data_IF_883208439849
#
_entry.id   IF_883208439849
#
_cell.length_a   1.000
_cell.length_b   1.000
_cell.length_c   1.000
_cell.angle_alpha   90.00
_cell.angle_beta   90.00
_cell.angle_gamma   90.00
#
_symmetry.space_group_name_H-M   'P 1'
#
loop_
_entity.id
_entity.type
_entity.pdbx_description
1 polymer ?
#
# COMPACT_ATOMS: atom_id res chain seq x y z
N UNK A 1 -2.14 4.44 -22.26
CA UNK A 1 -3.48 3.56 -22.55
C UNK A 1 -3.02 2.78 -23.34
N UNK A 2 -2.73 3.14 -24.69
CA UNK A 2 -3.07 2.36 -25.93
C UNK A 2 -2.60 0.71 -25.84
N UNK A 3 -1.44 1.07 -24.67
CA UNK A 3 -0.56 -0.53 -24.54
C UNK A 3 -1.56 -1.52 -23.92
N UNK A 4 -2.75 -1.01 -22.43
CA UNK A 4 -3.39 -1.81 -21.70
C UNK A 4 -4.58 -2.00 -22.56
N UNK A 5 -5.20 -1.49 -23.31
CA UNK A 5 -6.09 -1.53 -24.19
C UNK A 5 -6.19 -2.60 -25.14
N UNK A 6 -4.81 -2.26 -25.79
CA UNK A 6 -4.74 -3.84 -26.44
C UNK A 6 -4.37 -4.83 -25.91
N UNK A 7 -3.33 -4.85 -24.96
CA UNK A 7 -3.47 -5.93 -23.82
C UNK A 7 -4.83 -6.66 -23.69
N UNK A 8 -5.49 -5.95 -23.20
CA UNK A 8 -7.21 -6.33 -22.85
C UNK A 8 -7.83 -6.84 -24.71
N UNK A 9 -7.77 -6.06 -25.24
CA UNK A 9 -8.23 -6.24 -26.82
C UNK A 9 -7.40 -8.07 -27.28
N UNK A 10 -5.90 -8.22 -27.02
CA UNK A 10 -5.37 -9.40 -27.05
C UNK A 10 -6.12 -10.78 -26.33
N UNK A 11 -6.62 -10.36 -24.65
CA UNK A 11 -6.97 -11.17 -24.03
C UNK A 11 -8.31 -12.22 -24.41
N UNK A 12 -9.29 -10.87 -24.58
CA UNK A 12 -10.54 -10.85 -24.72
C UNK A 12 -11.19 -11.02 -25.82
N UNK A 13 -10.42 -10.62 -27.07
CA UNK A 13 -10.49 -10.05 -28.69
C UNK A 13 -12.11 -9.33 -28.93
N UNK A 14 -12.88 -9.66 -29.53
CA UNK A 14 -13.46 -8.75 -29.97
C UNK A 14 -15.20 -8.52 -28.90
N UNK A 15 -15.16 -9.60 -27.58
CA UNK A 15 -16.04 -9.24 -26.94
C UNK A 15 -15.66 -7.65 -25.71
N UNK A 16 -14.05 -7.27 -25.68
CA UNK A 16 -13.90 -6.22 -25.40
C UNK A 16 -14.14 -5.06 -25.78
N UNK A 17 -13.85 -5.21 -27.29
CA UNK A 17 -14.40 -4.02 -27.73
C UNK A 17 -15.69 -3.62 -27.86
N UNK A 18 -16.88 -4.66 -28.04
CA UNK A 18 -17.83 -4.90 -28.07
C UNK A 18 -18.87 -4.43 -26.54
N UNK A 19 -17.80 -4.43 -26.27
CA UNK A 19 -18.47 -3.39 -24.55
C UNK A 19 -18.31 -1.61 -24.57
N UNK A 20 -17.76 -1.22 -25.85
CA UNK A 20 -17.41 0.19 -25.93
C UNK A 20 -17.92 0.60 -27.23
N UNK A 21 -19.04 -0.98 -28.35
CA UNK A 21 -19.27 -0.40 -29.54
C UNK A 21 -19.32 0.94 -29.81
N UNK A 22 -20.58 1.69 -29.05
CA UNK A 22 -21.39 2.54 -29.23
C UNK A 22 -21.16 4.25 -28.09
N UNK A 23 -20.19 3.91 -27.55
CA UNK A 23 -19.79 5.11 -26.45
C UNK A 23 -18.29 5.42 -27.28
N UNK A 24 -18.24 6.61 -26.82
CA UNK A 24 -16.83 7.65 -27.41
C UNK A 24 -15.29 6.92 -26.66
N UNK A 25 -14.49 6.27 -27.44
CA UNK A 25 -13.71 5.95 -27.11
C UNK A 25 -12.62 6.54 -26.08
N UNK A 26 -12.52 7.94 -27.10
CA UNK A 26 -11.78 8.83 -26.85
C UNK A 26 -11.95 8.88 -25.26
N UNK A 27 -13.20 9.46 -24.74
CA UNK A 27 -14.21 9.99 -23.56
C UNK A 27 -13.63 8.68 -22.78
N UNK A 28 -13.39 7.56 -22.75
CA UNK A 28 -13.53 6.37 -22.43
C UNK A 28 -12.03 6.69 -21.92
N UNK A 29 -10.60 6.55 -22.59
CA UNK A 29 -9.68 5.78 -22.56
C UNK A 29 -9.16 7.73 -21.70
N UNK A 30 -9.57 8.64 -21.95
CA UNK A 30 -9.21 9.84 -20.92
C UNK A 30 -9.96 9.77 -19.70
N UNK A 31 -10.97 9.16 -19.35
CA UNK A 31 -11.77 8.45 -18.01
C UNK A 31 -10.51 7.46 -17.46
N UNK A 32 -10.46 6.61 -18.08
CA UNK A 32 -9.73 5.62 -17.59
C UNK A 32 -8.12 5.88 -17.35
N UNK A 33 -7.34 7.22 -18.27
CA UNK A 33 -6.21 7.85 -18.32
C UNK A 33 -6.08 8.05 -16.55
N UNK A 34 -7.35 9.22 -16.12
CA UNK A 34 -7.28 9.54 -14.70
C UNK A 34 -7.34 8.71 -13.92
N UNK A 35 -8.00 7.92 -13.94
CA UNK A 35 -8.15 7.10 -12.53
C UNK A 35 -6.88 6.29 -12.31
N UNK A 36 -6.60 5.82 -13.68
CA UNK A 36 -5.23 5.35 -13.43
C UNK A 36 -4.02 5.72 -13.09
N UNK A 37 -3.86 7.74 -13.46
CA UNK A 37 -2.82 8.30 -13.08
C UNK A 37 -2.35 8.13 -11.72
N UNK A 38 -3.61 8.09 -10.91
CA UNK A 38 -3.47 7.66 -9.22
C UNK A 38 -2.04 6.57 -8.74
N UNK A 39 -1.80 5.82 -10.27
CA UNK A 39 -0.69 4.58 -10.15
C UNK A 39 0.41 4.67 -10.97
N UNK A 40 0.43 5.83 -11.17
CA UNK A 40 2.02 6.71 -11.76
C UNK A 40 3.36 6.06 -11.38
N UNK A 41 3.29 6.55 -9.90
CA UNK A 41 4.54 5.96 -9.39
C UNK A 41 4.58 4.41 -9.27
N UNK A 42 4.04 3.40 -9.64
CA UNK A 42 4.39 2.21 -9.87
C UNK A 42 3.72 1.73 -11.14
N UNK A 43 4.34 1.61 -12.43
CA UNK A 43 3.73 1.32 -13.03
C UNK A 43 4.04 -0.11 -13.43
N UNK A 44 5.02 -0.81 -12.76
CA UNK A 44 4.98 -2.69 -12.83
C UNK A 44 3.20 -2.88 -12.01
N UNK A 45 2.48 -1.89 -11.01
CA UNK A 45 1.07 -2.73 -10.62
C UNK A 45 0.28 -2.72 -12.00
N UNK A 46 0.11 -2.17 -12.93
CA UNK A 46 -0.66 -2.30 -14.47
C UNK A 46 0.15 -4.34 -14.68
N UNK A 47 0.87 -4.29 -15.00
CA UNK A 47 1.58 -5.60 -15.50
C UNK A 47 0.65 -6.67 -14.80
N UNK A 48 1.17 -6.85 -12.94
CA UNK A 48 0.89 -7.91 -12.28
C UNK A 48 -0.89 -7.72 -12.54
N UNK A 49 -1.46 -6.50 -12.41
CA UNK A 49 -2.80 -6.42 -12.78
C UNK A 49 -3.58 -7.26 -13.83
N UNK A 50 -2.82 -6.96 -14.50
CA UNK A 50 -3.45 -7.77 -16.26
C UNK A 50 -3.02 -9.22 -16.16
N UNK A 51 -1.65 -9.41 -15.35
CA UNK A 51 -1.25 -11.47 -15.32
C UNK A 51 -2.78 -11.76 -14.12
N UNK A 52 -3.22 -11.05 -13.38
CA UNK A 52 -4.45 -11.88 -12.48
C UNK A 52 -5.35 -11.28 -13.23
N UNK A 53 -5.51 -10.81 -13.83
CA UNK A 53 -6.59 -10.24 -14.71
C UNK A 53 -7.14 -12.18 -15.14
N UNK A 54 -6.23 -12.67 -15.54
CA UNK A 54 -6.78 -14.09 -16.23
C UNK A 54 -6.99 -14.57 -15.42
N UNK A 55 -7.16 -14.49 -14.45
CA UNK A 55 -7.44 -15.70 -12.97
C UNK A 55 -8.91 -15.45 -12.55
N UNK A 56 -9.09 -13.86 -12.53
CA UNK A 56 -10.24 -13.34 -11.79
C UNK A 56 -11.46 -13.19 -12.62
N UNK A 57 -10.64 -12.74 -13.92
CA UNK A 57 -11.93 -12.35 -14.92
C UNK A 57 -11.80 -12.82 -16.32
N UNK A 58 -11.75 -14.49 -16.33
CA UNK A 58 -11.23 -15.35 -17.27
C UNK A 58 -12.56 -15.26 -18.87
N UNK A 59 -14.10 -14.64 -17.87
CA UNK A 59 -14.93 -15.27 -19.50
C UNK A 59 -15.62 -13.75 -19.73
N UNK A 60 -15.42 -12.23 -19.22
CA UNK A 60 -15.61 -11.04 -19.56
C UNK A 60 -14.61 -10.13 -19.11
N UNK A 61 -14.40 -9.04 -20.32
CA UNK A 61 -13.28 -8.05 -19.96
C UNK A 61 -13.95 -7.46 -18.56
N UNK A 62 -12.76 -6.86 -17.61
CA UNK A 62 -13.25 -5.86 -16.69
C UNK A 62 -13.43 -4.62 -17.01
N UNK A 63 -14.50 -4.21 -16.25
CA UNK A 63 -14.71 -2.20 -15.99
C UNK A 63 -13.76 -1.39 -15.91
N UNK A 64 -14.01 -0.30 -15.60
CA UNK A 64 -12.64 0.13 -15.01
C UNK A 64 -12.57 -0.19 -13.47
N UNK A 65 -13.77 0.51 -12.71
CA UNK A 65 -13.37 -0.06 -11.49
C UNK A 65 -12.65 -1.41 -10.71
N UNK A 66 -13.55 -2.71 -11.53
CA UNK A 66 -12.83 -3.60 -11.49
C UNK A 66 -10.96 -3.62 -11.18
N UNK A 67 -10.86 -3.20 -12.44
CA UNK A 67 -9.52 -2.93 -12.74
C UNK A 67 -8.47 -1.86 -12.25
N UNK A 68 -9.62 -0.85 -11.61
CA UNK A 68 -8.60 -0.17 -10.66
C UNK A 68 -8.76 -0.67 -9.32
N UNK A 69 -9.52 -1.71 -9.22
CA UNK A 69 -9.00 -2.44 -7.80
C UNK A 69 -8.18 -3.49 -7.70
N UNK A 70 -8.17 -4.33 -8.98
CA UNK A 70 -7.29 -4.97 -9.10
C UNK A 70 -5.47 -4.16 -9.33
N UNK A 71 -5.39 -3.50 -9.42
CA UNK A 71 -4.60 -2.04 -9.74
C UNK A 71 -3.65 -1.68 -8.04
N UNK A 72 -4.99 -1.54 -7.53
CA UNK A 72 -5.19 -1.32 -6.08
C UNK A 72 -4.26 -2.43 -5.42
N UNK A 73 -4.75 -3.31 -5.53
CA UNK A 73 -4.45 -4.56 -4.99
C UNK A 73 -3.09 -4.81 -4.82
N UNK A 74 -2.70 -5.23 -6.41
CA UNK A 74 -1.23 -5.34 -6.64
C UNK A 74 0.10 -3.83 -6.78
N UNK A 75 -0.85 -2.33 -5.72
CA UNK A 75 0.01 -1.38 -6.00
C UNK A 75 0.73 -1.44 -5.05
N UNK A 76 2.15 -1.82 -5.19
CA UNK A 76 3.45 -1.63 -3.71
C UNK A 76 3.29 -0.07 -3.58
N UNK A 77 2.86 0.91 -2.47
CA UNK A 77 3.37 1.79 -1.92
C UNK A 77 4.59 2.16 -1.88
N UNK A 78 5.54 2.99 -2.88
CA UNK A 78 6.40 3.39 -2.58
C UNK A 78 6.89 3.17 -1.01
N UNK A 79 8.06 2.58 -0.70
CA UNK A 79 8.73 2.70 0.60
C UNK A 79 9.01 3.93 0.54
N UNK A 80 8.52 4.83 1.62
CA UNK A 80 8.88 6.32 2.25
C UNK A 80 10.09 5.81 3.35
N UNK A 81 11.45 6.44 2.03
CA UNK A 81 12.63 6.39 2.53
C UNK A 81 12.41 7.82 4.09
N UNK A 82 11.66 8.13 4.76
CA UNK A 82 11.92 9.15 5.42
C UNK A 82 12.13 8.51 6.57
N UNK A 83 13.04 7.34 6.57
CA UNK A 83 14.00 6.95 8.09
C UNK A 83 15.48 8.07 8.03
N UNK A 84 15.08 8.36 9.23
CA UNK A 84 16.34 8.97 9.09
C UNK A 84 17.81 8.37 9.45
N UNK A 85 18.71 9.14 8.78
CA UNK A 85 20.06 8.32 9.02
C UNK A 85 20.16 7.86 10.51
N UNK A 86 20.81 6.58 10.87
CA UNK A 86 20.90 6.25 12.08
C UNK A 86 22.36 6.89 12.81
N UNK A 87 21.97 7.90 14.22
CA UNK A 87 23.10 9.02 14.66
C UNK A 87 24.45 7.70 14.33
N UNK A 88 25.15 8.57 13.95
CA UNK A 88 26.97 7.75 14.19
C UNK A 88 27.29 7.80 15.37
N UNK A 89 27.39 6.61 15.44
CA UNK A 89 27.40 6.62 17.50
C UNK A 89 28.67 5.57 17.58
N UNK A 90 29.57 6.17 18.02
CA UNK A 90 30.96 5.07 18.68
C UNK A 90 30.61 4.20 19.36
N UNK A 91 31.07 2.81 19.51
CA UNK A 91 31.20 2.07 20.60
C UNK A 91 31.16 2.46 21.75
N UNK A 92 31.68 3.30 22.22
CA UNK A 92 31.53 3.96 23.82
C UNK A 92 30.66 4.50 24.16
N UNK A 93 29.92 5.83 22.83
CA UNK A 93 28.68 6.23 22.93
C UNK A 93 27.25 5.25 23.24
N UNK A 94 27.76 3.53 22.36
CA UNK A 94 26.55 3.07 22.45
C UNK A 94 26.34 2.58 24.00
N UNK A 95 27.54 1.92 24.90
CA UNK A 95 28.07 1.43 25.69
C UNK A 95 27.41 2.45 27.07
N UNK A 96 27.73 3.65 26.62
CA UNK A 96 27.14 4.77 27.99
C UNK A 96 25.96 4.53 27.84
N UNK A 97 25.35 4.52 26.70
CA UNK A 97 23.53 4.87 26.59
C UNK A 97 23.10 3.65 27.31
N UNK A 98 23.52 2.39 27.07
CA UNK A 98 23.14 0.99 27.61
C UNK A 98 23.35 1.02 29.03
N UNK A 99 24.38 1.62 29.69
CA UNK A 99 24.72 1.91 30.73
C UNK A 99 23.57 2.77 31.68
N UNK A 100 23.49 3.86 31.09
CA UNK A 100 22.50 5.29 31.22
C UNK A 100 20.24 4.46 31.68
N UNK A 101 20.51 3.27 30.44
CA UNK A 101 19.04 2.84 29.92
C UNK A 101 19.39 1.67 31.03
N UNK A 102 20.04 1.14 31.33
CA UNK A 102 20.19 0.36 32.38
C UNK A 102 20.10 0.40 34.14
N UNK A 103 20.48 1.54 34.42
CA UNK A 103 20.11 2.33 35.46
C UNK A 103 18.91 3.16 35.97
N UNK A 104 17.72 3.15 34.74
CA UNK A 104 17.00 4.15 34.54
C UNK A 104 16.04 2.67 34.95
N UNK A 105 16.30 1.37 34.32
CA UNK A 105 15.25 0.64 34.47
C UNK A 105 15.42 0.09 35.64
N UNK A 106 16.50 -0.06 35.98
CA UNK A 106 16.46 -0.52 37.69
C UNK A 106 15.57 0.52 38.51
N UNK A 107 16.08 1.82 38.13
CA UNK A 107 15.32 2.51 39.05
C UNK A 107 13.71 2.81 38.83
N UNK A 108 13.17 2.41 37.83
CA UNK A 108 11.83 1.58 37.61
C UNK A 108 11.53 0.46 37.52
N UNK A 109 12.36 -0.30 38.42
CA UNK A 109 11.46 -1.86 38.50
C UNK A 109 12.13 -1.60 40.13
N UNK A 110 12.74 -0.82 41.05
CA UNK A 110 12.34 -0.35 42.78
C UNK A 110 11.62 0.48 42.77
N UNK A 111 11.30 1.51 41.93
CA UNK A 111 10.11 2.13 41.77
C UNK A 111 8.42 1.05 41.83
N UNK A 112 8.17 0.55 43.32
CA UNK A 112 6.53 0.08 43.26
C UNK A 112 5.39 0.75 42.88
N UNK A 113 4.86 1.26 41.99
CA UNK A 113 3.48 1.95 41.98
C UNK A 113 2.88 1.52 43.38
N UNK A 114 2.82 3.06 43.71
CA UNK A 114 1.80 2.89 44.49
C UNK A 114 0.13 2.89 44.05
N UNK A 115 -0.18 1.55 44.18
CA UNK A 115 -1.99 1.33 44.08
C UNK A 115 -3.03 1.79 44.76
N UNK A 116 -2.31 2.50 45.81
CA UNK A 116 -3.11 3.85 46.75
C UNK A 116 -4.39 4.23 46.27
N UNK A 117 -4.00 4.91 45.23
CA UNK A 117 -5.22 5.49 44.22
C UNK A 117 -5.85 5.03 43.61
N UNK A 118 -5.74 3.32 43.51
CA UNK A 118 -6.54 2.61 42.50
C UNK A 118 -7.33 2.19 43.67
N UNK A 119 -7.17 1.70 44.97
CA UNK A 119 -7.80 1.08 46.28
C UNK A 119 -8.93 2.06 46.53
N UNK A 120 -8.46 3.59 46.75
CA UNK A 120 -9.81 4.61 47.29
C UNK A 120 -10.74 4.44 45.79
N UNK A 121 -10.40 4.56 44.73
CA UNK A 121 -11.45 4.50 43.56
C UNK A 121 -12.61 3.19 43.92
N UNK A 122 -12.10 2.46 44.15
CA UNK A 122 -13.19 1.09 44.18
C UNK A 122 -14.43 1.06 45.75
N UNK A 123 -13.72 2.00 46.59
CA UNK A 123 -14.69 2.53 47.71
C UNK A 123 -15.49 3.48 47.56
N UNK A 124 -15.55 3.94 46.46
CA UNK A 124 -16.73 5.06 46.37
C UNK A 124 -18.00 4.34 45.65
#
# INVERSE_FOLDING_TARGET
MDRIFGRMEALYGATFIDKWRNTDIGAVKTVWGDELASFSDNPECFGRALKELMDVHKTFPPSLPEFVDLCRKNYEAPKSNLALEAPDLTQEQADARRDKAAAIADKFRAFAPSTAWAKKLRTR
#
